data_IF_892518938063
#
_entry.id   IF_892518938063
#
_cell.length_a   1.000
_cell.length_b   1.000
_cell.length_c   1.000
_cell.angle_alpha   90.00
_cell.angle_beta   90.00
_cell.angle_gamma   90.00
#
_symmetry.space_group_name_H-M   'P 1'
#
loop_
_entity.id
_entity.type
_entity.pdbx_description
1 polymer ?
#
# COMPACT_ATOMS: atom_id res chain seq x y z
N UNK A 1 8.56 46.96 -30.02
CA UNK A 1 8.58 45.84 -29.99
C UNK A 1 10.02 44.42 -29.56
N UNK A 2 10.11 44.29 -29.12
CA UNK A 2 11.00 43.74 -28.61
C UNK A 2 11.15 42.44 -29.10
N UNK A 3 12.63 41.95 -29.86
CA UNK A 3 12.48 40.64 -30.64
C UNK A 3 13.50 39.92 -30.23
N UNK A 4 12.78 39.19 -29.38
CA UNK A 4 13.84 37.68 -28.47
C UNK A 4 14.24 37.03 -29.53
N UNK A 5 14.94 36.88 -30.30
CA UNK A 5 15.66 35.70 -30.92
C UNK A 5 16.66 35.42 -30.51
N UNK A 6 16.31 34.12 -29.75
CA UNK A 6 16.89 32.88 -29.44
C UNK A 6 16.84 32.26 -30.13
N UNK A 7 18.60 31.53 -30.29
CA UNK A 7 18.88 30.81 -31.98
C UNK A 7 18.49 29.22 -31.77
N UNK A 8 17.55 28.78 -30.79
CA UNK A 8 17.26 27.43 -30.92
C UNK A 8 15.53 27.09 -30.07
N UNK A 9 14.69 27.81 -31.06
CA UNK A 9 13.49 27.37 -30.62
C UNK A 9 13.04 25.85 -31.38
N UNK A 10 12.67 24.50 -30.34
CA UNK A 10 12.36 23.38 -30.99
C UNK A 10 10.92 23.17 -32.04
N UNK A 11 10.80 22.96 -32.82
CA UNK A 11 9.72 22.91 -33.36
C UNK A 11 8.34 22.72 -32.57
N UNK A 12 8.36 21.49 -31.63
CA UNK A 12 7.09 21.50 -30.67
C UNK A 12 6.86 22.26 -29.93
N UNK A 13 7.72 24.01 -29.51
CA UNK A 13 7.76 24.74 -28.69
C UNK A 13 6.48 25.72 -29.33
N UNK A 14 6.41 25.61 -30.78
CA UNK A 14 5.09 26.56 -31.05
C UNK A 14 3.74 25.90 -31.35
N UNK A 15 3.92 24.67 -30.94
CA UNK A 15 1.93 23.89 -30.31
C UNK A 15 2.20 24.13 -29.14
N UNK A 16 2.62 24.15 -27.94
CA UNK A 16 2.75 24.53 -26.69
C UNK A 16 3.16 25.96 -26.39
N UNK A 17 2.36 27.18 -26.12
CA UNK A 17 2.81 28.11 -26.17
C UNK A 17 2.69 28.77 -24.35
N UNK A 18 2.52 27.87 -23.34
CA UNK A 18 2.60 28.11 -21.86
C UNK A 18 3.60 28.45 -21.11
N UNK A 19 5.21 27.75 -22.35
CA UNK A 19 6.17 28.57 -21.43
C UNK A 19 6.21 29.93 -22.11
N UNK A 20 5.64 30.16 -22.82
CA UNK A 20 6.11 32.06 -23.48
C UNK A 20 5.42 32.83 -21.82
N UNK A 21 4.18 32.24 -21.23
CA UNK A 21 3.77 33.02 -20.08
C UNK A 21 4.92 33.37 -18.75
N UNK A 22 6.07 32.64 -18.81
CA UNK A 22 6.89 32.01 -17.76
C UNK A 22 8.15 33.19 -17.51
N UNK A 23 8.73 33.03 -19.60
CA UNK A 23 9.16 34.13 -19.82
C UNK A 23 9.31 35.87 -19.88
N UNK A 24 7.51 35.99 -20.46
CA UNK A 24 7.35 37.65 -20.31
C UNK A 24 6.57 38.25 -19.58
N UNK A 25 6.02 36.73 -18.46
CA UNK A 25 5.17 37.51 -17.36
C UNK A 25 3.49 37.62 -18.32
N UNK A 26 2.69 38.11 -17.01
CA UNK A 26 1.37 38.02 -17.23
C UNK A 26 1.00 39.32 -18.09
N UNK A 27 1.88 40.53 -18.60
CA UNK A 27 1.28 41.53 -19.04
C UNK A 27 1.71 41.92 -20.39
N UNK A 28 2.22 40.86 -21.45
CA UNK A 28 2.23 41.09 -22.50
C UNK A 28 1.79 40.26 -23.39
N UNK A 29 0.96 41.06 -24.24
CA UNK A 29 0.48 40.53 -25.93
C UNK A 29 1.48 39.75 -26.58
N UNK A 30 1.58 38.44 -26.93
CA UNK A 30 2.77 37.98 -27.72
C UNK A 30 1.68 37.42 -29.23
N UNK A 31 2.21 37.48 -30.12
CA UNK A 31 1.81 36.75 -31.00
C UNK A 31 3.08 36.15 -31.96
N UNK A 32 3.86 34.82 -32.08
CA UNK A 32 4.47 34.01 -32.72
C UNK A 32 3.73 34.49 -34.28
N UNK A 33 4.57 34.39 -35.34
CA UNK A 33 4.58 34.40 -36.61
C UNK A 33 5.10 33.01 -36.92
N UNK A 34 4.20 32.42 -38.08
CA UNK A 34 4.96 31.09 -38.58
C UNK A 34 6.05 31.62 -39.57
N UNK A 35 6.46 32.47 -39.58
CA UNK A 35 6.92 33.42 -41.11
C UNK A 35 8.88 33.17 -40.42
N UNK A 36 9.00 32.75 -39.44
CA UNK A 36 10.15 32.21 -38.99
C UNK A 36 11.05 31.06 -39.61
N UNK A 37 11.78 31.85 -40.93
CA UNK A 37 13.27 30.95 -42.03
C UNK A 37 13.19 30.35 -41.51
N UNK A 38 13.51 28.90 -41.21
CA UNK A 38 14.25 27.71 -40.41
C UNK A 38 15.66 27.89 -41.20
N UNK A 39 17.12 28.77 -40.36
CA UNK A 39 18.57 28.67 -40.52
C UNK A 39 18.82 27.15 -40.78
N UNK A 40 18.96 26.38 -41.94
CA UNK A 40 19.79 25.09 -41.86
C UNK A 40 21.03 25.30 -41.27
N UNK A 41 21.14 25.13 -40.51
CA UNK A 41 22.17 25.04 -39.51
C UNK A 41 23.29 23.70 -40.33
N UNK A 42 24.47 23.04 -40.72
CA UNK A 42 24.96 22.41 -40.99
C UNK A 42 25.71 22.24 -39.92
N UNK A 43 25.60 21.88 -39.12
CA UNK A 43 26.13 21.67 -37.57
C UNK A 43 27.37 20.15 -37.52
N UNK A 44 28.17 20.76 -38.04
CA UNK A 44 29.90 19.83 -37.90
C UNK A 44 29.98 19.58 -36.49
N UNK A 45 28.59 19.02 -35.80
CA UNK A 45 29.29 18.55 -34.06
C UNK A 45 29.38 17.35 -34.13
N UNK A 46 30.53 16.51 -34.18
CA UNK A 46 31.05 15.35 -33.68
C UNK A 46 31.29 15.81 -32.37
N UNK A 47 30.44 15.68 -31.74
CA UNK A 47 30.44 15.51 -29.91
C UNK A 47 29.91 14.49 -30.00
N UNK A 48 30.31 13.42 -29.13
CA UNK A 48 30.28 12.26 -28.85
C UNK A 48 29.06 11.48 -28.69
N UNK A 49 28.70 10.86 -29.59
CA UNK A 49 28.01 9.78 -29.48
C UNK A 49 28.15 8.52 -28.47
N UNK A 50 29.60 8.74 -28.20
CA UNK A 50 29.74 7.74 -26.57
C UNK A 50 29.50 7.41 -25.32
N UNK A 51 29.14 8.93 -24.99
CA UNK A 51 28.47 9.11 -23.73
C UNK A 51 26.86 8.88 -23.48
N UNK A 52 26.41 9.22 -24.89
CA UNK A 52 24.98 9.28 -24.59
C UNK A 52 24.09 7.37 -24.83
N UNK A 53 25.18 6.52 -25.26
CA UNK A 53 25.42 5.62 -25.48
C UNK A 53 25.30 4.48 -24.25
N UNK A 54 26.22 4.78 -23.86
CA UNK A 54 26.56 4.65 -22.17
C UNK A 54 25.10 4.70 -21.36
N UNK A 55 24.83 6.20 -21.49
CA UNK A 55 23.73 6.82 -20.28
C UNK A 55 22.37 4.96 -21.05
N UNK A 56 22.33 5.40 -21.86
CA UNK A 56 20.91 4.52 -22.54
C UNK A 56 21.16 2.98 -21.79
N UNK A 57 22.51 2.66 -22.21
CA UNK A 57 22.81 1.17 -21.15
C UNK A 57 22.68 1.41 -19.79
N UNK A 58 23.13 2.08 -19.46
CA UNK A 58 22.82 2.06 -17.70
C UNK A 58 20.94 2.22 -17.52
N UNK A 59 20.63 3.15 -18.07
CA UNK A 59 19.50 3.18 -18.13
C UNK A 59 18.10 1.87 -17.89
N UNK A 60 19.04 0.93 -19.17
CA UNK A 60 18.16 -0.14 -19.46
C UNK A 60 18.80 -0.78 -18.25
N UNK A 61 19.86 -1.05 -18.30
CA UNK A 61 20.24 -2.04 -16.44
C UNK A 61 19.58 -1.38 -15.49
N UNK A 62 19.11 -0.20 -15.09
CA UNK A 62 18.49 0.13 -14.25
C UNK A 62 16.92 -0.13 -14.01
N UNK A 63 16.50 -0.58 -15.22
CA UNK A 63 15.12 -1.05 -15.26
C UNK A 63 14.83 -2.36 -14.96
N UNK A 64 15.97 -2.84 -15.73
CA UNK A 64 15.83 -4.52 -15.34
C UNK A 64 15.81 -4.86 -13.92
N UNK A 65 17.16 -4.19 -13.02
CA UNK A 65 17.05 -4.09 -11.88
C UNK A 65 15.90 -4.01 -10.98
N UNK A 66 15.21 -2.80 -11.51
CA UNK A 66 14.35 -2.54 -10.86
C UNK A 66 12.93 -3.15 -11.12
N UNK A 67 13.02 -4.18 -12.72
CA UNK A 67 11.89 -5.24 -12.55
C UNK A 67 11.88 -6.26 -11.56
N UNK A 68 13.35 -6.74 -11.42
CA UNK A 68 13.49 -7.78 -10.25
C UNK A 68 13.28 -7.62 -9.27
N UNK A 69 13.66 -6.04 -8.69
CA UNK A 69 13.57 -5.85 -7.28
C UNK A 69 12.27 -5.60 -7.21
N UNK A 70 11.25 -5.39 -8.30
CA UNK A 70 10.00 -5.02 -7.72
C UNK A 70 9.52 -7.02 -7.56
N UNK A 71 10.00 -7.52 -8.44
CA UNK A 71 9.29 -9.20 -8.42
C UNK A 71 9.86 -9.65 -6.73
N UNK A 72 11.30 -9.54 -6.60
CA UNK A 72 11.18 -10.15 -5.41
C UNK A 72 10.80 -9.23 -4.32
N UNK A 73 10.48 -7.79 -4.07
CA UNK A 73 9.63 -7.75 -3.32
C UNK A 73 8.17 -8.08 -3.12
N UNK A 74 7.70 -8.53 -4.14
CA UNK A 74 6.25 -8.93 -4.30
C UNK A 74 6.10 -10.39 -3.52
N UNK A 75 7.67 -11.31 -4.16
CA UNK A 75 7.72 -12.33 -3.71
C UNK A 75 7.84 -12.27 -2.01
N UNK A 76 8.67 -11.56 -1.27
CA UNK A 76 9.02 -11.22 -0.03
C UNK A 76 7.26 -10.99 0.73
N UNK A 77 6.78 -10.14 0.25
CA UNK A 77 5.72 -9.71 0.59
C UNK A 77 4.67 -10.92 0.80
N UNK A 78 4.59 -11.67 -0.18
CA UNK A 78 3.68 -13.11 0.07
C UNK A 78 4.35 -14.17 1.09
N UNK A 79 5.69 -14.27 1.30
CA UNK A 79 6.59 -15.30 1.78
C UNK A 79 5.81 -14.59 3.51
N UNK A 80 6.25 -13.27 3.33
CA UNK A 80 5.99 -12.20 5.05
C UNK A 80 4.46 -13.01 5.27
N UNK A 81 3.22 -12.63 4.76
CA UNK A 81 1.68 -12.79 4.65
C UNK A 81 1.48 -14.50 5.05
N UNK A 82 2.35 -15.58 4.64
CA UNK A 82 2.41 -17.00 4.67
C UNK A 82 2.82 -16.89 6.35
N UNK A 83 4.14 -16.64 6.40
CA UNK A 83 4.58 -16.37 8.10
C UNK A 83 3.33 -15.79 9.08
N UNK A 84 2.56 -14.60 8.67
CA UNK A 84 2.02 -13.79 9.86
C UNK A 84 0.81 -14.86 9.74
N UNK A 85 0.16 -15.17 8.48
CA UNK A 85 -1.47 -16.72 8.49
C UNK A 85 -0.43 -17.98 9.48
N UNK A 86 0.28 -18.15 9.78
CA UNK A 86 1.20 -19.29 10.84
C UNK A 86 1.38 -18.66 11.48
N UNK A 87 2.02 -17.86 11.88
CA UNK A 87 2.22 -17.17 13.50
C UNK A 87 0.45 -17.40 14.26
N UNK A 88 -0.31 -16.50 13.61
CA UNK A 88 -1.51 -16.26 13.90
C UNK A 88 -2.11 -17.82 14.50
N UNK A 89 -2.05 -18.69 13.53
CA UNK A 89 -2.99 -19.58 13.89
C UNK A 89 -2.08 -20.21 15.04
N UNK A 90 -0.67 -20.55 15.06
CA UNK A 90 0.39 -20.94 16.46
C UNK A 90 -0.27 -20.22 17.35
N UNK A 91 -0.60 -19.09 17.51
CA UNK A 91 -0.83 -18.16 18.47
C UNK A 91 -2.41 -18.56 19.49
N UNK A 92 -3.03 -18.67 18.73
CA UNK A 92 -4.35 -19.16 18.35
C UNK A 92 -4.73 -20.48 19.53
N UNK A 93 -3.56 -21.42 18.66
CA UNK A 93 -3.39 -22.52 19.58
C UNK A 93 -2.78 -22.55 21.20
N UNK A 94 -1.77 -22.08 20.80
CA UNK A 94 -1.14 -21.67 22.06
C UNK A 94 -1.89 -21.34 23.23
N UNK A 95 -3.25 -20.42 23.09
CA UNK A 95 -4.19 -19.33 23.71
C UNK A 95 -5.17 -20.92 24.22
N UNK A 96 -5.64 -21.68 23.13
CA UNK A 96 -7.07 -22.62 23.25
C UNK A 96 -6.16 -23.30 24.00
N UNK A 97 -4.90 -23.90 24.21
CA UNK A 97 -4.50 -24.90 24.77
C UNK A 97 -4.35 -24.11 26.47
N UNK A 98 -4.29 -22.94 26.74
CA UNK A 98 -3.89 -22.19 28.12
C UNK A 98 -5.22 -22.30 28.61
N UNK A 99 -6.17 -22.19 27.81
CA UNK A 99 -7.75 -21.72 28.05
C UNK A 99 -8.87 -22.99 28.50
N UNK A 100 -8.25 -24.03 27.85
CA UNK A 100 -9.19 -25.33 27.88
C UNK A 100 -8.94 -25.75 29.04
N UNK A 101 -7.64 -25.42 30.50
CA UNK A 101 -7.42 -25.98 31.56
C UNK A 101 -9.06 -25.00 32.39
N UNK A 102 -9.56 -24.37 32.16
CA UNK A 102 -10.82 -23.32 32.71
C UNK A 102 -11.83 -23.41 31.96
N UNK A 103 -11.87 -23.18 30.90
CA UNK A 103 -13.04 -22.84 30.05
C UNK A 103 -13.34 -24.21 29.14
N UNK A 104 -14.63 -24.11 28.91
CA UNK A 104 -15.03 -25.49 27.88
C UNK A 104 -14.84 -24.53 26.31
N UNK A 105 -15.02 -25.52 25.15
CA UNK A 105 -14.40 -25.41 24.00
C UNK A 105 -15.55 -23.93 23.08
N UNK A 106 -16.98 -23.66 23.50
CA UNK A 106 -18.01 -22.86 23.46
C UNK A 106 -17.37 -21.67 24.15
N UNK A 107 -17.17 -21.78 25.41
CA UNK A 107 -16.77 -20.38 25.70
C UNK A 107 -15.67 -19.90 25.39
N UNK A 108 -13.92 -20.52 25.37
CA UNK A 108 -12.84 -20.24 24.55
C UNK A 108 -13.47 -19.94 23.02
N UNK A 109 -14.10 -19.83 22.52
CA UNK A 109 -14.70 -19.75 20.68
C UNK A 109 -15.26 -18.13 20.83
N UNK A 110 -16.16 -18.34 21.98
CA UNK A 110 -16.56 -16.39 22.01
C UNK A 110 -15.46 -15.42 22.63
N UNK A 111 -14.62 -15.98 23.72
CA UNK A 111 -13.46 -15.34 24.33
C UNK A 111 -12.42 -15.17 22.75
N UNK A 112 -12.28 -15.71 21.89
CA UNK A 112 -11.48 -15.50 21.20
C UNK A 112 -11.88 -15.09 19.75
N UNK A 113 -12.99 -15.07 19.50
CA UNK A 113 -13.70 -14.24 18.59
C UNK A 113 -14.59 -13.09 19.03
N UNK A 114 -14.44 -11.82 19.88
CA UNK A 114 -14.88 -10.97 20.37
C UNK A 114 -16.40 -10.69 19.53
N UNK A 115 -16.26 -10.73 18.25
CA UNK A 115 -17.43 -10.13 17.29
C UNK A 115 -18.46 -10.75 17.55
N UNK A 116 -18.05 -12.12 17.90
CA UNK A 116 -19.37 -13.27 17.63
C UNK A 116 -20.09 -12.87 19.10
N UNK A 117 -21.60 -12.58 18.49
CA UNK A 117 -22.36 -12.56 20.11
C UNK A 117 -23.25 -13.56 20.17
N UNK A 118 -23.08 -15.16 19.32
CA UNK A 118 -23.91 -16.23 19.45
C UNK A 118 -22.79 -17.40 18.67
N UNK A 119 -23.01 -18.34 19.90
CA UNK A 119 -22.67 -19.64 19.36
C UNK A 119 -22.74 -20.38 20.01
N UNK A 120 -23.65 -21.62 19.48
CA UNK A 120 -23.81 -22.91 19.61
C UNK A 120 -23.86 -23.68 21.34
N UNK A 121 -24.40 -24.07 21.54
CA UNK A 121 -23.38 -24.32 23.38
C UNK A 121 -23.92 -25.34 23.44
N UNK A 122 -22.49 -26.41 23.54
CA UNK A 122 -22.30 -27.53 23.65
C UNK A 122 -23.16 -28.48 25.54
N UNK A 123 -23.72 -29.45 26.02
CA UNK A 123 -23.80 -30.15 26.93
C UNK A 123 -23.03 -30.05 28.18
N UNK A 124 -21.84 -29.56 27.90
CA UNK A 124 -20.91 -29.68 28.63
C UNK A 124 -21.13 -27.85 29.21
N UNK A 125 -20.62 -27.25 28.28
CA UNK A 125 -21.21 -25.98 28.60
C UNK A 125 -22.27 -25.40 29.74
N UNK A 126 -23.48 -25.91 29.20
CA UNK A 126 -24.91 -25.67 29.70
C UNK A 126 -25.01 -26.10 31.18
N UNK A 127 -24.46 -27.61 31.11
CA UNK A 127 -23.99 -27.90 32.65
C UNK A 127 -23.33 -27.36 33.45
N UNK A 128 -21.94 -26.53 33.04
CA UNK A 128 -21.23 -25.88 33.61
C UNK A 128 -21.69 -24.57 34.09
N UNK A 129 -22.43 -23.75 33.47
CA UNK A 129 -23.42 -22.42 33.97
C UNK A 129 -24.39 -23.44 35.18
N UNK A 130 -25.30 -23.89 34.82
CA UNK A 130 -26.21 -24.74 35.78
C UNK A 130 -25.49 -24.34 37.03
N UNK A 131 -24.02 -25.17 37.14
CA UNK A 131 -23.38 -26.23 38.46
C UNK A 131 -22.70 -24.41 39.04
N UNK A 132 -22.72 -23.51 37.94
CA UNK A 132 -22.18 -21.88 38.97
C UNK A 132 -23.32 -21.45 39.29
N UNK A 133 -24.46 -21.19 38.70
CA UNK A 133 -25.38 -21.05 38.79
C UNK A 133 -26.46 -21.49 40.06
N UNK A 134 -26.01 -22.61 40.18
CA UNK A 134 -26.57 -23.58 41.82
C UNK A 134 -25.98 -23.21 43.05
N UNK A 135 -24.39 -23.43 42.73
CA UNK A 135 -23.54 -22.55 43.68
C UNK A 135 -23.80 -20.85 44.24
N UNK A 136 -24.07 -19.99 43.24
CA UNK A 136 -24.24 -18.70 43.50
C UNK A 136 -24.92 -18.06 42.14
N UNK A 137 -26.45 -17.78 42.35
CA UNK A 137 -27.30 -16.91 41.03
C UNK A 137 -26.64 -15.74 41.42
N UNK A 138 -25.84 -15.02 42.26
CA UNK A 138 -25.48 -13.98 42.29
C UNK A 138 -24.05 -13.68 41.17
N UNK A 139 -23.29 -14.78 42.31
CA UNK A 139 -22.03 -14.81 40.89
C UNK A 139 -22.38 -15.46 39.40
N UNK A 140 -23.10 -16.02 39.13
CA UNK A 140 -23.70 -16.26 37.71
C UNK A 140 -23.90 -15.08 36.92
N UNK A 141 -24.77 -14.00 37.64
CA UNK A 141 -25.03 -12.80 37.21
C UNK A 141 -24.24 -11.84 37.14
N UNK A 142 -23.35 -11.67 38.05
CA UNK A 142 -22.12 -11.68 37.96
C UNK A 142 -21.18 -11.21 36.58
N UNK A 143 -20.99 -12.82 36.63
CA UNK A 143 -20.08 -13.00 35.13
C UNK A 143 -20.74 -12.89 34.13
N UNK A 144 -21.91 -12.99 34.08
CA UNK A 144 -23.11 -12.89 32.65
C UNK A 144 -22.53 -11.66 32.47
N UNK A 145 -23.38 -10.72 33.18
CA UNK A 145 -23.47 -9.53 32.77
C UNK A 145 -22.55 -8.25 32.94
N UNK A 146 -21.62 -8.59 33.71
CA UNK A 146 -20.08 -7.56 33.88
C UNK A 146 -19.09 -8.01 33.56
N UNK A 147 -18.81 -9.61 33.11
CA UNK A 147 -17.83 -10.05 32.34
C UNK A 147 -17.98 -10.07 30.84
N UNK A 148 -19.51 -9.96 30.33
CA UNK A 148 -19.97 -10.51 29.31
C UNK A 148 -19.34 -12.12 28.69
N UNK A 149 -18.94 -13.01 29.91
CA UNK A 149 -19.04 -14.03 29.43
C UNK A 149 -19.94 -15.21 29.11
N UNK A 150 -20.99 -15.09 28.38
CA UNK A 150 -21.76 -16.01 28.01
C UNK A 150 -21.76 -17.08 28.65
N UNK A 151 -22.25 -17.78 29.94
CA UNK A 151 -22.29 -19.10 30.12
C UNK A 151 -23.35 -20.19 30.18
#
# INVERSE_FOLDING_TARGET
VTRVCLEHFHHTQFENQLWLRDLIGKSGNVKLRHDAVLVEIVEDNEISTDNDLDISQEMQKLQERNAALLLETKALKRRLALKDKLHRKQLKQKMQNKLSQFFTSGQIKLLLNPTQKMTRWTKEDIAAAISLRSVSPKAYRYVRKTKQLLL
#
